data_IF_405381858863
#
_entry.id   IF_405381858863
#
_cell.length_a   1.000
_cell.length_b   1.000
_cell.length_c   1.000
_cell.angle_alpha   90.00
_cell.angle_beta   90.00
_cell.angle_gamma   90.00
#
_symmetry.space_group_name_H-M   'P 1'
#
loop_
_entity.id
_entity.type
_entity.pdbx_description
1 polymer ?
#
# COMPACT_ATOMS: atom_id res chain seq x y z
N UNK A 1 -9.36 10.62 -18.04
CA UNK A 1 -8.33 9.38 -17.38
C UNK A 1 -9.15 8.04 -17.25
N UNK A 2 -8.69 7.23 -17.52
CA UNK A 2 -9.11 5.92 -17.38
C UNK A 2 -8.58 5.57 -15.89
N UNK A 3 -9.49 4.53 -15.27
CA UNK A 3 -9.26 3.94 -13.99
C UNK A 3 -7.69 3.50 -13.95
N UNK A 4 -7.31 2.98 -14.76
CA UNK A 4 -6.14 2.47 -14.93
C UNK A 4 -4.91 3.72 -14.73
N UNK A 5 -4.81 4.70 -15.39
CA UNK A 5 -4.29 5.92 -15.58
C UNK A 5 -4.31 6.24 -14.26
N UNK A 6 -5.74 6.73 -13.52
CA UNK A 6 -5.71 7.30 -11.97
C UNK A 6 -5.03 6.08 -10.97
N UNK A 7 -5.09 4.97 -10.82
CA UNK A 7 -4.10 3.93 -10.40
C UNK A 7 -2.47 4.21 -10.37
N UNK A 8 -2.16 4.45 -11.73
CA UNK A 8 -0.71 4.80 -11.56
C UNK A 8 -0.42 6.07 -11.51
N UNK A 9 -1.14 6.77 -11.43
CA UNK A 9 -1.26 8.30 -10.89
C UNK A 9 -1.10 8.57 -9.21
N UNK A 10 -1.88 7.62 -8.54
CA UNK A 10 -1.92 7.29 -7.27
C UNK A 10 -0.70 6.51 -6.54
N UNK A 11 -0.08 5.52 -7.41
CA UNK A 11 1.03 4.45 -7.09
C UNK A 11 2.41 5.63 -7.16
N UNK A 12 2.63 6.41 -7.99
CA UNK A 12 3.37 7.66 -8.20
C UNK A 12 3.71 8.83 -7.33
N UNK A 13 2.05 9.10 -6.58
CA UNK A 13 1.80 9.77 -5.82
C UNK A 13 2.55 9.24 -4.35
N UNK A 14 2.07 8.31 -4.31
CA UNK A 14 2.17 6.98 -2.96
C UNK A 14 3.83 7.19 -2.53
N UNK A 15 4.34 6.74 -3.79
CA UNK A 15 6.07 6.31 -4.10
C UNK A 15 6.49 8.05 -3.32
N UNK A 16 5.85 9.07 -4.19
CA UNK A 16 6.92 10.39 -3.59
C UNK A 16 6.76 10.62 -2.43
N UNK A 17 5.35 10.48 -1.96
CA UNK A 17 4.83 10.68 -0.19
C UNK A 17 5.74 9.51 0.22
N UNK A 18 6.09 8.80 0.39
CA UNK A 18 6.59 7.90 0.68
C UNK A 18 8.44 8.71 0.84
N UNK A 19 9.13 8.68 -0.04
CA UNK A 19 10.11 9.45 -0.19
C UNK A 19 10.23 10.56 0.81
N UNK A 20 9.31 11.40 1.24
CA UNK A 20 9.87 12.01 2.10
C UNK A 20 9.05 11.75 3.20
N UNK A 21 8.46 10.58 3.86
CA UNK A 21 8.55 10.27 4.66
C UNK A 21 9.64 9.57 5.39
N UNK A 22 10.13 8.82 4.03
CA UNK A 22 11.50 8.58 4.64
C UNK A 22 12.43 8.80 5.31
N UNK A 23 12.41 10.56 4.26
CA UNK A 23 13.84 11.29 4.84
C UNK A 23 13.50 11.96 5.98
N UNK A 24 11.99 12.24 6.95
CA UNK A 24 11.77 12.68 7.32
C UNK A 24 11.92 11.56 8.84
N UNK A 25 12.51 10.63 8.12
CA UNK A 25 12.34 9.71 9.32
C UNK A 25 14.06 9.67 9.66
N UNK A 26 14.91 9.63 8.32
CA UNK A 26 16.26 9.45 8.67
C UNK A 26 16.97 10.82 9.53
N UNK A 27 15.99 11.85 9.18
CA UNK A 27 16.41 13.18 9.98
C UNK A 27 15.95 12.90 11.21
N UNK A 28 15.32 11.48 11.92
CA UNK A 28 14.89 11.30 13.26
C UNK A 28 13.83 11.74 13.42
N UNK A 29 13.02 12.28 13.15
CA UNK A 29 11.46 13.16 12.76
C UNK A 29 10.33 12.23 12.50
N UNK A 30 9.48 12.61 13.63
CA UNK A 30 8.36 11.31 13.49
C UNK A 30 7.37 11.95 12.42
N UNK A 31 6.73 10.83 11.83
CA UNK A 31 5.84 10.60 10.63
C UNK A 31 4.40 10.66 11.27
N UNK A 32 3.38 11.46 11.09
CA UNK A 32 2.36 11.25 11.61
C UNK A 32 1.53 9.69 11.40
N UNK A 33 1.08 9.06 12.52
CA UNK A 33 0.36 7.85 11.69
C UNK A 33 -0.94 8.06 10.51
N UNK A 34 -1.30 8.81 10.72
CA UNK A 34 -2.30 9.07 9.69
C UNK A 34 -1.28 9.12 8.34
N UNK A 35 -0.41 9.57 7.85
CA UNK A 35 0.27 9.20 7.13
C UNK A 35 0.54 8.45 6.73
N UNK A 36 0.91 7.19 7.63
CA UNK A 36 1.64 5.81 7.44
C UNK A 36 -0.28 5.34 6.83
N UNK A 37 -0.60 5.08 7.30
CA UNK A 37 -2.21 5.05 6.70
C UNK A 37 -2.45 5.00 5.64
N UNK A 38 -2.31 6.41 5.59
CA UNK A 38 -2.60 7.02 3.74
C UNK A 38 -1.97 6.37 2.77
N UNK A 39 -0.48 5.94 3.18
CA UNK A 39 0.21 5.32 2.37
C UNK A 39 -0.44 3.85 2.12
N UNK A 40 -0.49 2.88 3.15
CA UNK A 40 -1.10 1.40 3.37
C UNK A 40 -2.32 1.55 2.39
N UNK A 41 -3.49 2.52 2.90
CA UNK A 41 -4.35 2.72 2.33
C UNK A 41 -4.28 3.32 0.66
N UNK A 42 -3.52 3.64 0.05
CA UNK A 42 -3.27 3.82 -1.20
C UNK A 42 -2.73 2.57 -1.73
N UNK A 43 -2.11 2.15 -1.53
CA UNK A 43 -1.33 0.45 -2.02
C UNK A 43 -2.68 -0.02 -1.95
N UNK A 44 -3.24 -0.65 -1.40
CA UNK A 44 -4.70 -1.36 -0.81
C UNK A 44 -5.34 -0.94 -2.20
N UNK A 45 -5.72 0.55 -2.15
CA UNK A 45 -6.75 0.82 -3.52
C UNK A 45 -5.84 0.66 -5.03
N UNK A 46 -4.84 0.62 -5.02
CA UNK A 46 -3.63 0.22 -6.30
C UNK A 46 -3.50 -1.33 -6.31
N UNK A 47 -4.03 -1.88 -5.60
CA UNK A 47 -3.53 -3.65 -6.02
C UNK A 47 -4.91 -4.07 -7.12
N UNK A 48 -4.33 -4.77 -7.67
CA UNK A 48 -4.67 -6.01 -8.58
C UNK A 48 -6.15 -6.66 -8.30
N UNK A 49 -7.21 -6.77 -8.71
CA UNK A 49 -8.53 -6.78 -8.90
C UNK A 49 -9.26 -6.39 -7.36
N UNK A 50 -8.27 -5.03 -7.04
CA UNK A 50 -9.37 -4.26 -6.34
C UNK A 50 -10.25 -3.26 -7.20
N UNK A 51 -11.75 -3.15 -6.63
CA UNK A 51 -12.75 -2.30 -7.47
C UNK A 51 -12.33 -1.07 -6.75
N UNK A 52 -11.58 0.14 -7.22
CA UNK A 52 -11.59 1.20 -7.05
C UNK A 52 -12.44 2.24 -8.18
N UNK A 53 -13.60 3.40 -7.71
CA UNK A 53 -14.33 3.96 -8.94
C UNK A 53 -13.21 5.23 -8.58
N UNK A 54 -13.29 6.20 -9.52
CA UNK A 54 -12.63 7.05 -10.74
C UNK A 54 -12.22 8.30 -9.33
N UNK A 55 -13.39 8.56 -8.54
CA UNK A 55 -13.64 9.60 -7.47
C UNK A 55 -13.08 9.33 -6.36
N UNK A 56 -12.89 7.86 -5.99
CA UNK A 56 -11.86 8.11 -4.94
C UNK A 56 -11.19 8.12 -5.05
N UNK A 57 -10.41 7.69 -6.37
CA UNK A 57 -8.86 7.42 -6.55
C UNK A 57 -8.60 8.92 -6.94
N UNK A 58 -9.14 10.08 -7.44
CA UNK A 58 -8.95 11.17 -7.32
C UNK A 58 -8.68 11.93 -5.89
N UNK A 59 -9.83 11.58 -5.39
CA UNK A 59 -9.45 12.19 -3.92
C UNK A 59 -8.28 11.85 -3.23
N UNK A 60 -7.82 10.41 -3.59
CA UNK A 60 -6.90 9.73 -2.42
C UNK A 60 -5.71 10.56 -2.88
N UNK A 61 -5.69 10.41 -4.79
CA UNK A 61 -4.41 12.01 -5.03
C UNK A 61 -4.14 12.91 -4.15
N UNK A 62 -5.03 13.51 -4.92
CA UNK A 62 -5.01 15.48 -4.18
C UNK A 62 -4.86 15.13 -2.78
N UNK A 63 -5.32 13.82 -1.85
CA UNK A 63 -4.91 13.61 -0.12
C UNK A 63 -3.59 13.54 -0.44
N UNK A 64 -3.05 12.95 -1.13
CA UNK A 64 -1.58 12.48 -1.26
C UNK A 64 -0.74 13.79 -1.61
N UNK A 65 -1.01 14.40 -2.59
CA UNK A 65 0.02 15.58 -2.65
C UNK A 65 0.01 16.82 -1.68
N UNK A 66 -0.83 17.17 -1.25
CA UNK A 66 -1.45 17.90 0.27
C UNK A 66 -0.64 17.53 1.34
N UNK A 67 -0.52 16.17 1.66
CA UNK A 67 0.05 15.71 2.93
C UNK A 67 1.65 15.43 2.24
N UNK A 68 2.05 15.42 0.80
CA UNK A 68 3.21 15.63 0.34
C UNK A 68 3.84 16.76 0.49
N UNK A 69 2.68 18.02 0.20
CA UNK A 69 3.65 19.33 -0.09
C UNK A 69 3.85 19.51 1.99
N UNK A 70 2.95 19.47 2.78
CA UNK A 70 3.14 19.71 4.11
C UNK A 70 4.85 19.46 4.56
N UNK A 71 4.71 17.85 4.43
CA UNK A 71 5.89 17.68 5.30
C UNK A 71 7.20 17.26 4.32
N UNK A 72 7.20 18.04 3.22
CA UNK A 72 8.25 17.94 2.63
C UNK A 72 8.73 19.55 2.90
N UNK A 73 7.57 21.09 3.51
CA UNK A 73 8.35 22.00 3.87
C UNK A 73 8.94 21.91 5.34
N UNK A 74 9.01 20.37 6.02
CA UNK A 74 9.38 19.94 6.97
C UNK A 74 10.81 19.43 7.27
N UNK A 75 11.21 18.72 6.02
CA UNK A 75 12.76 17.86 5.56
C UNK A 75 13.76 18.94 5.52
N UNK A 76 14.36 18.83 6.09
CA UNK A 76 15.45 20.35 6.54
C UNK A 76 17.15 20.11 5.90
N UNK A 77 17.06 18.85 5.57
CA UNK A 77 18.63 18.64 4.55
C UNK A 77 18.11 17.57 3.94
N UNK A 78 17.65 17.65 2.57
CA UNK A 78 17.18 16.53 2.21
C UNK A 78 18.72 16.05 1.28
N UNK A 79 18.66 14.47 2.03
CA UNK A 79 19.86 13.59 1.03
C UNK A 79 18.38 13.28 -0.31
N UNK A 80 19.52 13.53 -1.76
CA UNK A 80 18.98 13.15 -2.79
C UNK A 80 17.82 12.60 -2.76
N UNK A 81 16.68 13.56 -3.15
CA UNK A 81 15.60 13.01 -3.25
C UNK A 81 15.15 12.55 -4.60
N UNK A 82 14.47 11.19 -5.26
CA UNK A 82 14.91 11.04 -6.41
C UNK A 82 13.55 12.21 -7.30
N UNK A 83 14.21 12.32 -8.32
CA UNK A 83 13.38 13.80 -9.28
C UNK A 83 12.54 13.41 -8.81
N UNK A 84 11.75 11.97 -9.54
CA UNK A 84 10.11 11.90 -9.58
C UNK A 84 9.52 12.05 -8.62
N UNK A 85 9.82 12.13 -7.04
CA UNK A 85 9.30 12.12 -6.14
C UNK A 85 8.91 13.79 -5.90
N UNK A 86 9.67 15.05 -6.26
CA UNK A 86 9.34 16.22 -5.94
C UNK A 86 8.39 16.50 -7.10
N UNK A 87 8.03 15.92 -7.78
CA UNK A 87 6.92 16.38 -9.00
C UNK A 87 5.41 16.71 -8.45
N UNK A 88 5.18 17.85 -8.47
CA UNK A 88 4.13 18.04 -7.59
C UNK A 88 2.96 19.22 -8.71
N UNK A 89 1.93 18.24 -9.48
CA UNK A 89 0.85 18.27 -10.63
C UNK A 89 0.20 19.62 -9.99
N UNK A 90 -0.14 21.04 -10.82
CA UNK A 90 -1.28 21.95 -11.05
C UNK A 90 -2.19 21.33 -11.15
N UNK A 91 -2.56 20.31 -11.83
CA UNK A 91 -3.65 19.49 -12.02
C UNK A 91 -3.62 18.13 -12.81
N UNK A 92 -5.04 18.03 -12.96
CA UNK A 92 -5.06 16.50 -13.86
C UNK A 92 -4.50 16.28 -15.57
N UNK A 93 -4.21 17.91 -16.22
CA UNK A 93 -3.89 17.81 -17.58
C UNK A 93 -2.81 17.32 -17.62
N UNK A 94 -1.66 17.43 -16.31
CA UNK A 94 -0.26 16.82 -16.22
C UNK A 94 0.12 15.59 -16.08
N UNK A 95 -1.05 14.35 -15.19
CA UNK A 95 -0.94 13.10 -15.41
C UNK A 95 -0.26 12.58 -16.74
N UNK A 96 -0.84 12.29 -17.52
CA UNK A 96 -0.42 11.71 -19.01
C UNK A 96 0.73 12.05 -19.43
N UNK A 97 1.17 13.19 -19.06
CA UNK A 97 2.59 13.34 -19.90
C UNK A 97 3.34 12.80 -18.70
N UNK A 98 3.32 13.09 -17.19
CA UNK A 98 4.34 12.26 -16.32
C UNK A 98 4.13 11.17 -16.51
N UNK A 99 3.04 10.24 -16.47
CA UNK A 99 3.00 8.48 -17.02
C UNK A 99 3.89 8.39 -18.15
N UNK A 100 4.12 8.67 -19.32
CA UNK A 100 4.57 8.56 -20.52
C UNK A 100 6.04 8.81 -20.34
N UNK A 101 6.36 9.91 -19.73
CA UNK A 101 8.06 9.83 -19.04
C UNK A 101 8.30 8.45 -18.19
N UNK A 102 7.52 8.29 -17.28
CA UNK A 102 8.04 7.21 -16.35
C UNK A 102 7.93 6.02 -17.08
N UNK A 103 7.19 5.56 -17.84
CA UNK A 103 6.69 4.46 -18.86
C UNK A 103 7.74 4.20 -19.42
N UNK A 104 8.63 5.52 -19.83
CA UNK A 104 9.95 5.35 -20.62
C UNK A 104 11.44 4.89 -20.13
N UNK A 105 11.30 5.67 -19.14
CA UNK A 105 12.17 5.75 -17.82
C UNK A 105 12.16 3.99 -17.24
N UNK A 106 11.06 3.36 -17.29
CA UNK A 106 10.62 2.19 -16.83
C UNK A 106 10.95 0.94 -17.67
N UNK A 107 10.80 1.09 -18.78
CA UNK A 107 11.07 0.33 -19.78
C UNK A 107 12.05 -0.23 -20.41
N UNK A 108 13.09 1.19 -19.90
CA UNK A 108 15.15 0.91 -20.40
C UNK A 108 15.62 -0.21 -20.10
N UNK A 109 15.00 -0.99 -19.28
CA UNK A 109 15.88 -2.66 -18.64
C UNK A 109 14.90 -3.47 -18.42
N UNK A 110 14.71 -4.33 -19.14
CA UNK A 110 13.24 -5.46 -19.12
C UNK A 110 12.77 -6.06 -17.82
N UNK A 111 14.64 -6.21 -17.35
CA UNK A 111 14.72 -7.60 -15.91
C UNK A 111 14.38 -6.48 -14.93
N UNK A 112 14.78 -5.43 -14.91
CA UNK A 112 14.83 -4.44 -14.31
C UNK A 112 13.46 -3.87 -13.87
N UNK A 113 12.44 -3.61 -14.79
CA UNK A 113 10.92 -3.26 -15.36
C UNK A 113 10.43 -4.87 -14.22
N UNK A 114 10.50 -6.05 -14.70
CA UNK A 114 9.97 -7.01 -14.22
C UNK A 114 10.14 -7.52 -12.66
N UNK A 115 11.46 -7.32 -12.11
CA UNK A 115 11.77 -7.41 -10.47
C UNK A 115 10.74 -6.46 -9.99
N UNK A 116 10.88 -4.91 -10.56
CA UNK A 116 9.97 -3.14 -10.14
C UNK A 116 8.93 -4.17 -9.93
N UNK A 117 8.13 -4.65 -10.79
CA UNK A 117 6.68 -5.26 -10.80
C UNK A 117 6.90 -5.91 -9.46
N UNK A 118 7.50 -6.95 -9.85
CA UNK A 118 7.40 -7.83 -8.20
C UNK A 118 7.60 -7.17 -6.72
N UNK A 119 8.37 -6.44 -7.02
CA UNK A 119 8.64 -5.76 -5.52
C UNK A 119 7.29 -4.95 -5.54
N UNK A 120 6.91 -4.23 -6.16
CA UNK A 120 5.42 -3.36 -5.99
C UNK A 120 4.37 -4.14 -5.38
N UNK A 121 4.26 -5.46 -6.28
CA UNK A 121 2.84 -6.24 -5.82
C UNK A 121 3.24 -7.00 -4.40
N UNK A 122 4.67 -7.27 -4.09
CA UNK A 122 4.77 -7.79 -3.02
C UNK A 122 4.72 -6.34 -1.71
N UNK A 123 4.70 -5.61 -1.76
CA UNK A 123 4.39 -4.13 -1.30
C UNK A 123 3.04 -4.17 -1.00
N UNK A 124 2.03 -3.79 -1.86
CA UNK A 124 0.75 -3.81 -2.02
C UNK A 124 0.08 -5.37 -1.27
N UNK A 125 0.81 -6.19 -1.39
CA UNK A 125 0.11 -7.45 -0.54
C UNK A 125 0.22 -7.06 1.12
N UNK A 126 1.87 -6.71 1.45
CA UNK A 126 2.21 -6.44 2.96
C UNK A 126 1.11 -5.57 3.35
N UNK A 127 0.98 -4.24 2.55
CA UNK A 127 0.31 -3.60 3.01
C UNK A 127 -1.63 -3.95 3.56
N UNK A 128 -1.91 -4.81 2.09
CA UNK A 128 -3.04 -5.62 2.12
C UNK A 128 -3.38 -6.24 3.96
N UNK A 129 -2.09 -6.81 4.53
CA UNK A 129 -2.01 -8.09 5.75
C UNK A 129 -2.04 -6.74 6.87
N UNK A 130 -1.16 -5.64 6.71
CA UNK A 130 -1.51 -4.94 7.50
C UNK A 130 -2.08 -3.76 7.98
N UNK A 131 -3.29 -3.52 6.80
CA UNK A 131 -4.53 -2.96 6.96
C UNK A 131 -5.59 -3.54 7.77
N UNK A 132 -5.50 -5.15 7.32
CA UNK A 132 -6.83 -5.71 7.97
C UNK A 132 -6.32 -6.31 9.49
N UNK A 133 -4.59 -6.32 10.15
CA UNK A 133 -4.42 -6.41 10.93
C UNK A 133 -4.46 -5.09 11.72
N UNK A 134 -3.91 -3.96 11.00
CA UNK A 134 -4.84 -2.73 11.68
C UNK A 134 -6.17 -2.13 12.32
N UNK A 135 -7.26 -2.75 11.26
CA UNK A 135 -8.55 -2.67 11.84
C UNK A 135 -8.62 -3.44 12.96
N UNK A 136 -8.56 -4.64 13.58
CA UNK A 136 -8.67 -5.45 14.62
C UNK A 136 -8.06 -4.77 15.70
N UNK A 137 -7.03 -4.16 15.58
CA UNK A 137 -5.96 -3.22 16.89
C UNK A 137 -4.80 -3.82 16.99
N UNK A 138 -4.33 -4.49 15.59
CA UNK A 138 -2.93 -4.68 15.58
C UNK A 138 -2.03 -4.33 14.59
N UNK A 139 -0.69 -3.55 14.95
CA UNK A 139 0.38 -3.42 14.35
C UNK A 139 1.65 -3.73 14.58
N UNK A 140 2.60 -3.29 13.75
CA UNK A 140 3.56 -4.04 13.92
C UNK A 140 5.06 -2.48 13.05
N UNK A 141 5.57 -1.86 14.18
CA UNK A 141 6.16 -0.94 14.00
C UNK A 141 6.93 -0.57 12.78
N UNK A 142 7.63 -1.82 12.45
CA UNK A 142 8.89 -1.89 11.19
C UNK A 142 8.33 -2.17 9.93
N UNK A 143 6.69 -2.34 10.25
CA UNK A 143 6.06 -2.13 8.62
C UNK A 143 5.90 -1.16 8.05
N UNK A 144 5.62 0.03 8.44
CA UNK A 144 5.26 1.21 7.75
C UNK A 144 6.99 2.06 7.20
N UNK A 145 7.80 1.81 8.36
CA UNK A 145 9.17 2.40 7.82
C UNK A 145 9.93 1.52 6.76
N UNK A 146 9.65 0.11 6.66
CA UNK A 146 9.90 -0.56 5.59
C UNK A 146 9.28 -0.63 3.98
N UNK A 147 7.70 -0.61 4.08
CA UNK A 147 7.42 0.09 2.79
C UNK A 147 7.15 1.44 2.38
N UNK A 148 7.83 2.42 3.32
CA UNK A 148 7.98 3.75 2.63
C UNK A 148 9.61 3.67 1.87
N UNK A 149 10.63 2.91 2.89
CA UNK A 149 11.89 3.25 2.61
C UNK A 149 11.58 1.96 1.02
N UNK A 150 11.41 1.12 0.74
CA UNK A 150 11.05 0.17 -0.24
C UNK A 150 10.50 1.16 -1.39
N UNK A 151 9.44 1.62 -1.41
CA UNK A 151 8.47 2.65 -2.17
C UNK A 151 9.55 3.87 -2.62
N UNK A 152 10.68 4.40 -1.84
CA UNK A 152 10.98 5.19 -2.51
C UNK A 152 12.59 4.63 -2.94
N UNK A 153 12.78 3.59 -2.75
CA UNK A 153 13.93 2.55 -4.00
C UNK A 153 13.46 2.52 -5.02
N UNK A 154 12.46 2.51 -4.84
CA UNK A 154 11.80 2.40 -7.03
C UNK A 154 11.30 3.04 -7.53
N UNK A 155 11.63 4.50 -7.00
CA UNK A 155 11.74 5.48 -7.95
C UNK A 155 13.22 5.75 -8.47
N UNK A 156 14.38 5.42 -8.06
CA UNK A 156 15.22 4.89 -8.61
C UNK A 156 15.51 4.24 -9.87
N UNK A 157 14.98 4.08 -10.50
CA UNK A 157 15.44 3.46 -12.40
C UNK A 157 16.32 3.09 -12.96
N UNK A 158 17.72 3.48 -12.06
CA UNK A 158 19.28 3.18 -12.34
C UNK A 158 19.34 2.07 -11.29
N UNK A 159 18.51 1.53 -10.63
CA UNK A 159 18.55 0.32 -9.69
C UNK A 159 19.18 -1.01 -10.39
N UNK A 160 20.31 -1.88 -10.21
CA UNK A 160 21.04 -2.94 -10.80
C UNK A 160 20.19 -3.97 -10.74
N UNK A 161 19.39 -5.11 -11.37
CA UNK A 161 19.06 -6.24 -11.36
C UNK A 161 19.11 -6.91 -10.29
N UNK A 162 20.56 -7.11 -9.96
CA UNK A 162 20.98 -7.74 -8.25
C UNK A 162 20.71 -7.18 -7.08
N UNK A 163 20.34 -5.65 -7.34
CA UNK A 163 19.80 -4.72 -5.99
C UNK A 163 18.14 -4.89 -6.02
N UNK A 164 17.58 -4.99 -7.16
CA UNK A 164 16.22 -5.21 -7.60
C UNK A 164 15.74 -6.15 -6.83
N UNK A 165 16.68 -8.05 -7.20
CA UNK A 165 16.37 -8.67 -6.24
C UNK A 165 16.51 -9.08 -5.02
N UNK A 166 17.85 -8.30 -4.54
CA UNK A 166 17.88 -8.83 -2.88
C UNK A 166 16.65 -8.04 -2.46
N UNK A 167 15.92 -6.58 -2.85
CA UNK A 167 14.94 -6.30 -2.70
C UNK A 167 14.02 -6.61 -2.50
N UNK A 168 13.77 -8.06 -3.69
CA UNK A 168 12.19 -8.67 -3.70
C UNK A 168 12.40 -10.01 -2.70
N UNK A 169 13.56 -10.25 -2.41
CA UNK A 169 13.59 -10.77 -1.24
C UNK A 169 13.70 -10.42 0.23
N UNK A 170 13.83 -8.97 0.39
CA UNK A 170 13.50 -8.19 1.79
C UNK A 170 12.19 -8.18 1.82
N UNK A 171 11.26 -8.12 0.28
CA UNK A 171 9.69 -8.10 0.25
C UNK A 171 9.62 -9.35 0.48
N UNK A 172 9.57 -10.10 0.39
CA UNK A 172 9.52 -11.92 0.65
C UNK A 172 9.60 -11.81 2.20
N UNK A 173 10.82 -11.49 3.07
CA UNK A 173 10.60 -11.88 4.17
C UNK A 173 9.55 -10.88 5.13
N UNK A 174 9.37 -9.49 4.85
CA UNK A 174 8.38 -8.47 5.47
C UNK A 174 6.98 -9.12 5.12
N UNK A 175 6.49 -9.59 3.87
CA UNK A 175 5.44 -10.72 3.47
C UNK A 175 4.56 -11.79 4.39
N UNK A 176 5.99 -12.33 4.82
CA UNK A 176 5.75 -13.42 5.98
C UNK A 176 5.68 -12.71 6.91
N UNK A 177 6.31 -11.78 8.05
CA UNK A 177 6.07 -11.10 8.89
C UNK A 177 4.51 -10.48 9.01
N UNK A 178 4.04 -10.21 7.97
CA UNK A 178 2.66 -9.24 7.94
C UNK A 178 1.76 -10.22 7.90
N UNK A 179 2.19 -11.21 7.64
CA UNK A 179 0.94 -12.90 7.20
C UNK A 179 0.84 -12.77 8.88
N UNK A 180 1.96 -13.52 9.59
CA UNK A 180 2.25 -13.82 10.67
C UNK A 180 1.48 -12.51 11.68
N UNK A 181 1.72 -11.17 11.22
CA UNK A 181 1.09 -10.58 12.30
C UNK A 181 -0.78 -10.22 11.90
N UNK A 182 -1.27 -11.02 11.13
CA UNK A 182 -2.48 -11.08 10.71
C UNK A 182 -3.30 -12.40 11.29
N UNK A 183 -2.33 -13.19 11.32
CA UNK A 183 -2.82 -14.78 11.61
C UNK A 183 -2.86 -14.38 13.15
N UNK A 184 -1.89 -13.90 14.12
CA UNK A 184 -2.03 -13.66 15.19
C UNK A 184 -3.14 -13.16 15.87
N UNK A 185 -3.07 -11.89 15.47
CA UNK A 185 -4.51 -10.76 15.42
C UNK A 185 -5.60 -11.59 15.50
N UNK A 186 -5.75 -12.28 14.28
CA UNK A 186 -7.11 -12.87 14.20
C UNK A 186 -7.08 -14.20 15.06
N UNK A 187 -6.31 -14.78 15.50
CA UNK A 187 -6.49 -16.02 16.75
C UNK A 187 -6.70 -15.49 18.07
N UNK A 188 -6.17 -14.34 17.79
CA UNK A 188 -6.17 -13.11 19.79
C UNK A 188 -7.68 -13.11 19.45
N UNK A 189 -8.52 -12.54 18.51
CA UNK A 189 -9.24 -11.85 18.49
C UNK A 189 -10.93 -12.68 18.07
N UNK A 190 -10.59 -13.67 16.87
CA UNK A 190 -11.43 -14.64 16.74
C UNK A 190 -11.38 -16.50 17.26
N UNK A 191 -10.22 -16.39 18.18
CA UNK A 191 -10.07 -17.77 18.13
C UNK A 191 -9.41 -18.92 16.81
N UNK A 192 -8.32 -19.81 17.44
CA UNK A 192 -7.60 -20.62 17.08
C UNK A 192 -8.67 -21.81 16.07
N UNK A 193 -8.78 -21.85 14.71
CA UNK A 193 -9.08 -22.56 13.98
C UNK A 193 -10.06 -23.98 14.94
N UNK A 194 -10.78 -24.71 14.72
CA UNK A 194 -11.27 -25.66 15.29
C UNK A 194 -12.02 -26.78 14.72
N UNK A 195 -11.94 -28.13 14.35
CA UNK A 195 -12.79 -28.89 14.13
C UNK A 195 -13.84 -28.77 14.14
N UNK A 196 -15.09 -28.50 13.28
CA UNK A 196 -16.34 -28.20 13.73
C UNK A 196 -17.48 -28.95 12.47
N UNK A 197 -18.86 -29.46 13.34
CA UNK A 197 -19.76 -30.09 12.69
C UNK A 197 -20.14 -29.02 11.74
N UNK A 198 -20.63 -29.04 10.91
CA UNK A 198 -21.78 -27.65 10.09
C UNK A 198 -22.82 -28.64 9.61
N UNK A 199 -23.74 -28.40 9.92
CA UNK A 199 -25.37 -29.11 9.78
C UNK A 199 -25.53 -28.00 7.78
N UNK A 200 -25.71 -29.03 7.40
CA UNK A 200 -26.02 -28.55 6.02
C UNK A 200 -27.27 -28.14 5.70
N UNK A 201 -28.10 -28.66 6.40
CA UNK A 201 -29.40 -28.24 6.03
C UNK A 201 -30.14 -26.77 6.37
N UNK A 202 -30.84 -26.64 5.89
CA UNK A 202 -31.91 -24.88 5.70
C UNK A 202 -32.86 -25.24 7.68
N UNK A 203 -32.65 -23.99 8.51
CA UNK A 203 -33.48 -24.13 9.24
C UNK A 203 -35.12 -23.63 9.21
N UNK A 204 -36.03 -23.32 9.78
CA UNK A 204 -37.08 -22.91 9.82
C UNK A 204 -37.43 -21.16 9.75
N UNK A 205 -36.60 -20.55 10.26
CA UNK A 205 -36.35 -19.33 10.45
C UNK A 205 -35.99 -19.05 8.86
N UNK A 206 -35.74 -17.42 8.76
CA UNK A 206 -35.12 -16.57 7.60
C UNK A 206 -33.72 -16.71 7.92
N UNK A 207 -32.56 -16.48 7.04
CA UNK A 207 -31.78 -16.85 6.92
C UNK A 207 -30.77 -16.06 6.18
N UNK A 208 -29.80 -15.83 6.57
CA UNK A 208 -28.44 -14.43 5.59
C UNK A 208 -27.47 -15.04 5.32
N UNK A 209 -27.53 -15.44 4.18
CA UNK A 209 -26.36 -16.03 3.21
C UNK A 209 -25.19 -14.94 3.33
N UNK A 210 -24.05 -15.65 3.95
CA UNK A 210 -22.39 -14.63 4.00
C UNK A 210 -21.38 -15.30 2.96
N UNK A 211 -21.22 -15.05 2.04
CA UNK A 211 -19.74 -14.97 1.30
C UNK A 211 -18.84 -14.28 1.24
N UNK A 212 -17.69 -14.93 1.60
CA UNK A 212 -16.22 -14.17 2.04
C UNK A 212 -15.45 -14.37 3.25
N UNK A 213 -14.58 -14.32 2.33
CA UNK A 213 -13.40 -13.86 4.11
C UNK A 213 -13.18 -13.14 5.04
N UNK A 214 -13.58 -11.96 4.85
CA UNK A 214 -13.76 -10.57 5.65
C UNK A 214 -14.56 -11.16 6.74
N UNK A 215 -13.10 -11.02 7.67
CA UNK A 215 -13.61 -11.29 9.41
C UNK A 215 -14.68 -9.89 9.67
N UNK A 216 -13.71 -8.65 9.82
CA UNK A 216 -14.81 -7.35 10.40
C UNK A 216 -15.92 -7.39 9.35
N UNK A 217 -15.93 -7.66 8.39
CA UNK A 217 -17.08 -7.29 7.83
C UNK A 217 -18.28 -8.38 8.27
N UNK A 218 -17.77 -9.56 8.84
CA UNK A 218 -18.99 -10.75 9.41
C UNK A 218 -19.27 -10.24 10.59
N UNK A 219 -18.55 -9.63 11.77
CA UNK A 219 -18.15 -9.24 13.26
C UNK A 219 -19.23 -8.33 13.16
N UNK A 220 -19.33 -7.10 11.86
CA UNK A 220 -20.23 -6.08 12.15
C UNK A 220 -21.78 -6.34 11.81
N UNK A 221 -22.08 -7.46 10.90
CA UNK A 221 -23.61 -7.78 10.08
C UNK A 221 -23.77 -8.48 11.48
N UNK A 222 -22.75 -9.56 12.38
CA UNK A 222 -22.91 -10.18 13.53
C UNK A 222 -23.83 -9.20 14.62
N UNK A 223 -23.68 -8.06 15.04
CA UNK A 223 -23.69 -7.07 16.03
C UNK A 223 -24.98 -6.48 15.12
N UNK A 224 -25.25 -6.53 13.87
CA UNK A 224 -26.52 -5.82 13.52
C UNK A 224 -27.76 -6.64 13.24
N UNK A 225 -27.69 -8.09 13.42
CA UNK A 225 -28.42 -9.23 13.60
C UNK A 225 -28.65 -9.89 14.65
#
# INVERSE_FOLDING_TARGET
MTVTELRAVLDLATKSLAAVTTELRVEMKDVPKAVDLLIIRNLCMTAEGVNSDDAALSAAIEETFAQKRTLLAEVTAPRVLPADSLWDPAGPDEYAAKLAEIDEKEHENADAYSLRQIVLAGLKGIAGFAWEAYQIGYEDEGIDPFLQRVLQRTLKYTLSVGLLFNLSMEVGGFGYRSMGLLDNARIERYGSPKLTNIELGVRTKPGILVCGSDMRALECLLEQT
#
